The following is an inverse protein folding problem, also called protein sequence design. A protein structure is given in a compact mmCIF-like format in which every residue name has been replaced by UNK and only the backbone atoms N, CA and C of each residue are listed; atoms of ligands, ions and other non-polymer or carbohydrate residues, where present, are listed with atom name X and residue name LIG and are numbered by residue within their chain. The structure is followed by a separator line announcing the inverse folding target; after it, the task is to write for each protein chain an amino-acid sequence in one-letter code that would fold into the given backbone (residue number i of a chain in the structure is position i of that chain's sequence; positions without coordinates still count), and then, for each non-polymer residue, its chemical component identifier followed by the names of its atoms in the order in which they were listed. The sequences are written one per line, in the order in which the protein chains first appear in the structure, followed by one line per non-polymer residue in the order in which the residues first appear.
data_IF_715640196905
#
_entry.id   IF_715640196905
#
_cell.length_a   1.000
_cell.length_b   1.000
_cell.length_c   1.000
_cell.angle_alpha   90.00
_cell.angle_beta   90.00
_cell.angle_gamma   90.00
#
_symmetry.space_group_name_H-M   'P 1'
#
loop_
_entity.id
_entity.type
_entity.pdbx_description
1 polymer ?
#
# COMPACT_ATOMS: atom_id res chain seq x y z
N UNK A 1 -8.11 -7.89 65.52
CA UNK A 1 -7.24 -7.34 64.49
C UNK A 1 -7.11 -5.87 65.18
N UNK A 2 -5.58 -5.47 65.46
CA UNK A 2 -5.59 -3.89 65.91
C UNK A 2 -6.00 -2.96 65.00
N UNK A 3 -7.03 -2.22 65.14
CA UNK A 3 -7.45 -1.01 64.64
C UNK A 3 -6.49 0.16 63.82
N UNK A 4 -5.36 0.46 64.63
CA UNK A 4 -4.17 0.85 64.21
C UNK A 4 -3.23 0.57 63.12
N UNK A 5 -3.37 -1.05 63.20
CA UNK A 5 -2.53 -1.81 62.32
C UNK A 5 -3.11 -2.10 60.83
N UNK A 6 -4.85 -2.04 60.84
CA UNK A 6 -5.72 -1.85 59.90
C UNK A 6 -5.67 -0.86 59.55
N UNK A 7 -5.45 0.48 59.74
CA UNK A 7 -5.19 1.58 59.06
C UNK A 7 -3.48 1.82 58.94
N UNK A 8 -2.47 1.67 59.01
CA UNK A 8 -1.44 1.60 58.81
C UNK A 8 -1.38 0.67 57.37
N UNK A 9 -2.35 -0.90 56.96
CA UNK A 9 -1.87 -1.49 56.19
C UNK A 9 -2.47 -0.79 55.17
N UNK A 10 -3.84 -0.55 55.51
CA UNK A 10 -4.49 0.81 53.82
C UNK A 10 -4.02 1.46 53.37
N UNK A 11 -2.97 2.65 54.44
CA UNK A 11 -2.36 3.24 54.04
C UNK A 11 -1.00 2.98 53.51
N UNK A 12 -0.28 1.90 53.51
CA UNK A 12 0.84 1.21 52.23
C UNK A 12 0.25 0.61 51.55
N UNK A 13 -1.01 0.07 50.64
CA UNK A 13 -1.79 -0.31 50.13
C UNK A 13 -2.12 0.36 48.94
N UNK A 14 -2.39 2.05 49.57
CA UNK A 14 -2.96 2.90 48.78
C UNK A 14 -1.90 3.43 48.47
N UNK A 15 -0.91 3.72 49.22
CA UNK A 15 1.30 4.21 48.46
C UNK A 15 1.45 3.47 47.50
N UNK A 16 1.34 2.27 47.55
CA UNK A 16 1.82 1.23 46.47
C UNK A 16 1.31 1.29 45.10
N UNK A 17 -0.32 1.35 45.69
CA UNK A 17 -1.17 1.76 44.00
C UNK A 17 -0.91 3.25 43.28
N UNK A 18 0.07 3.68 44.19
CA UNK A 18 0.11 5.51 43.47
C UNK A 18 1.10 5.44 42.55
N UNK A 19 1.97 4.13 42.58
CA UNK A 19 3.57 4.42 41.92
C UNK A 19 3.07 3.49 40.56
N UNK A 20 1.79 2.99 40.21
CA UNK A 20 1.84 2.02 39.39
C UNK A 20 1.17 3.94 38.11
N UNK A 21 2.41 4.25 37.56
CA UNK A 21 1.90 5.08 36.45
C UNK A 21 1.19 4.55 35.36
N UNK A 22 -0.13 5.49 35.44
CA UNK A 22 -0.75 5.48 33.89
C UNK A 22 0.17 5.23 32.26
N UNK A 23 0.51 4.20 31.96
CA UNK A 23 1.33 4.62 30.78
C UNK A 23 0.25 4.69 29.58
N UNK A 24 0.55 5.73 28.82
CA UNK A 24 -0.14 5.76 27.65
C UNK A 24 0.17 5.34 26.66
N UNK A 25 -0.20 4.25 25.93
CA UNK A 25 0.45 3.49 25.24
C UNK A 25 0.32 4.83 23.72
N UNK A 26 0.84 6.01 23.26
CA UNK A 26 0.74 6.67 22.24
C UNK A 26 1.08 5.33 20.50
N UNK A 27 -0.01 5.58 20.11
CA UNK A 27 0.68 4.62 18.30
C UNK A 27 1.50 5.59 17.99
N UNK A 28 2.57 5.47 17.72
CA UNK A 28 3.83 6.23 16.87
C UNK A 28 3.01 6.27 15.33
N UNK A 29 2.75 7.43 14.89
CA UNK A 29 2.72 8.12 13.69
C UNK A 29 3.56 7.72 12.63
N UNK A 30 3.25 6.89 11.49
CA UNK A 30 4.05 6.44 10.49
C UNK A 30 4.53 7.73 10.06
N UNK A 31 5.79 7.63 9.71
CA UNK A 31 6.14 8.36 8.97
C UNK A 31 6.34 8.58 7.69
N UNK A 32 6.27 6.99 7.19
CA UNK A 32 6.10 7.08 5.81
C UNK A 32 4.62 5.21 5.41
N UNK A 33 3.44 6.43 5.29
CA UNK A 33 2.02 5.45 5.07
C UNK A 33 1.75 5.25 3.64
N UNK A 34 1.81 4.36 2.92
CA UNK A 34 1.72 4.15 1.39
C UNK A 34 0.32 3.43 1.86
N UNK A 35 -0.87 4.24 1.06
CA UNK A 35 -1.92 3.56 0.70
C UNK A 35 -2.64 3.39 -0.44
N UNK A 36 -2.69 2.30 -1.11
CA UNK A 36 -3.17 2.16 -2.75
C UNK A 36 -4.69 1.51 -2.84
N UNK A 37 -5.31 1.92 -3.99
CA UNK A 37 -7.35 1.68 -3.77
C UNK A 37 -7.18 -0.16 -4.11
N UNK A 38 -6.09 -0.65 -4.69
CA UNK A 38 -5.64 -1.79 -5.36
C UNK A 38 -4.63 -2.41 -3.90
N UNK A 39 -5.13 -3.65 -3.48
CA UNK A 39 -4.24 -4.50 -3.06
C UNK A 39 -3.88 -5.98 -3.65
N UNK A 40 -3.32 -6.50 -3.44
CA UNK A 40 -2.96 -7.52 -4.37
C UNK A 40 -2.54 -7.76 -6.07
N UNK A 41 -3.54 -8.61 -6.24
CA UNK A 41 -4.00 -9.03 -7.65
C UNK A 41 -4.38 -7.77 -8.65
N UNK A 42 -3.44 -6.95 -9.46
CA UNK A 42 -4.17 -5.78 -10.10
C UNK A 42 -4.74 -6.46 -11.78
N UNK A 43 -4.74 -7.54 -11.68
CA UNK A 43 -5.26 -8.06 -12.76
C UNK A 43 -5.31 -9.59 -12.63
N UNK A 44 -6.49 -10.25 -12.91
CA UNK A 44 -6.99 -11.18 -12.93
C UNK A 44 -8.13 -11.13 -14.16
N UNK A 45 -7.60 -12.19 -15.04
CA UNK A 45 -8.20 -12.27 -16.26
C UNK A 45 -8.30 -13.41 -17.25
N UNK A 46 -9.41 -14.14 -17.44
CA UNK A 46 -9.13 -15.78 -18.09
C UNK A 46 -10.12 -15.20 -19.22
N UNK A 47 -9.89 -15.90 -20.66
CA UNK A 47 -10.50 -15.85 -21.75
C UNK A 47 -10.11 -15.10 -22.50
N UNK A 48 -9.26 -13.70 -22.78
CA UNK A 48 -9.37 -12.96 -23.42
C UNK A 48 -8.80 -13.20 -24.77
N UNK A 49 -9.57 -12.38 -25.33
CA UNK A 49 -9.20 -12.32 -26.75
C UNK A 49 -8.51 -11.56 -27.51
N UNK A 50 -8.46 -11.50 -28.79
CA UNK A 50 -7.40 -10.42 -30.02
C UNK A 50 -8.46 -9.52 -29.82
N UNK A 51 -8.16 -8.07 -29.08
CA UNK A 51 -8.93 -6.91 -29.21
C UNK A 51 -9.52 -6.81 -27.72
N UNK A 52 -9.58 -7.50 -26.96
CA UNK A 52 -9.85 -7.25 -25.09
C UNK A 52 -9.19 -6.18 -24.55
N UNK A 53 -9.68 -5.47 -24.03
CA UNK A 53 -8.30 -4.52 -23.16
C UNK A 53 -8.95 -4.56 -21.72
N UNK A 54 -8.35 -4.31 -20.67
CA UNK A 54 -8.83 -4.12 -19.23
C UNK A 54 -8.19 -3.24 -18.41
N UNK A 55 -8.88 -1.70 -18.22
CA UNK A 55 -8.20 -1.09 -17.71
C UNK A 55 -8.42 -0.94 -15.87
N UNK A 56 -7.58 -0.03 -15.08
CA UNK A 56 -7.39 -0.14 -14.00
C UNK A 56 -6.73 1.19 -13.69
N UNK A 57 -7.66 2.07 -12.85
CA UNK A 57 -6.73 3.24 -11.94
C UNK A 57 -6.66 2.35 -10.83
N UNK A 58 -5.86 3.23 -10.37
CA UNK A 58 -4.76 3.05 -8.85
C UNK A 58 -4.67 4.55 -8.43
N UNK A 59 -5.63 4.74 -7.47
CA UNK A 59 -5.12 5.62 -6.86
C UNK A 59 -3.62 5.54 -5.35
N UNK A 60 -2.46 6.10 -5.69
CA UNK A 60 -1.76 6.22 -4.49
C UNK A 60 -1.51 7.66 -3.55
N UNK A 61 -1.68 6.92 -2.64
CA UNK A 61 -1.88 8.06 -1.20
C UNK A 61 -0.47 8.28 -0.60
N UNK A 62 -0.07 9.65 -0.18
CA UNK A 62 0.63 9.31 0.93
C UNK A 62 0.08 9.66 2.01
N UNK A 63 -0.48 8.73 3.10
CA UNK A 63 -0.87 9.19 4.35
C UNK A 63 0.29 9.38 5.29
N UNK A 64 1.00 9.01 5.28
CA UNK A 64 2.30 9.24 5.83
C UNK A 64 2.71 11.43 6.13
N UNK A 65 3.79 11.31 7.05
CA UNK A 65 4.00 12.53 7.51
C UNK A 65 5.41 13.35 6.42
N UNK A 66 6.33 12.21 5.95
CA UNK A 66 7.10 12.55 5.31
C UNK A 66 6.70 12.42 3.54
N UNK A 67 7.51 13.13 2.62
CA UNK A 67 7.22 12.90 1.40
C UNK A 67 8.36 11.79 1.00
N UNK A 68 7.73 11.03 -0.20
CA UNK A 68 8.37 9.40 -0.36
C UNK A 68 8.21 9.76 -1.92
N UNK A 69 9.38 8.60 -2.13
CA UNK A 69 9.55 8.32 -3.44
C UNK A 69 9.20 6.75 -4.03
N UNK A 70 8.48 6.74 -4.91
CA UNK A 70 7.68 4.98 -4.94
C UNK A 70 8.29 4.75 -6.79
N UNK A 71 8.06 3.47 -7.01
CA UNK A 71 7.89 2.52 -8.22
C UNK A 71 6.85 1.54 -8.24
N UNK A 72 6.11 1.46 -9.63
CA UNK A 72 5.86 -0.14 -9.59
C UNK A 72 6.66 -0.53 -10.15
N UNK A 73 6.65 -2.42 -9.45
CA UNK A 73 7.13 -3.44 -10.50
C UNK A 73 6.28 -4.44 -10.91
N UNK A 74 6.38 -5.20 -11.78
CA UNK A 74 6.13 -6.84 -11.91
C UNK A 74 6.07 -7.42 -11.10
N UNK A 75 4.91 -7.74 -9.87
CA UNK A 75 5.56 -8.81 -8.78
C UNK A 75 5.51 -10.32 -9.36
N UNK A 76 4.74 -11.20 -8.56
CA UNK A 76 5.13 -13.00 -8.96
C UNK A 76 3.51 -12.78 -9.89
N UNK A 77 3.96 -13.33 -10.79
CA UNK A 77 2.49 -13.76 -12.14
C UNK A 77 2.51 -15.34 -12.15
N UNK A 78 1.29 -15.23 -12.42
CA UNK A 78 1.08 -16.79 -12.74
C UNK A 78 0.12 -16.63 -14.35
N UNK A 79 0.99 -17.45 -15.42
CA UNK A 79 0.36 -17.59 -16.67
C UNK A 79 0.35 -18.82 -17.37
N UNK A 80 -0.63 -18.78 -18.11
CA UNK A 80 -0.98 -20.28 -19.20
C UNK A 80 -0.45 -19.73 -20.64
N UNK A 81 0.40 -20.63 -20.96
CA UNK A 81 0.82 -20.59 -22.71
C UNK A 81 1.03 -19.51 -22.82
N UNK A 82 2.20 -18.95 -22.48
CA UNK A 82 2.82 -17.32 -23.10
C UNK A 82 1.59 -16.30 -22.97
N UNK A 83 0.52 -16.27 -22.74
CA UNK A 83 -0.18 -14.90 -22.59
C UNK A 83 0.28 -13.83 -21.82
N UNK A 84 0.99 -13.91 -21.20
CA UNK A 84 2.19 -12.89 -20.14
C UNK A 84 2.73 -12.17 -21.60
N UNK A 85 3.02 -12.83 -22.40
CA UNK A 85 4.32 -12.09 -23.03
C UNK A 85 3.67 -11.70 -24.13
N UNK A 86 2.56 -11.88 -24.74
CA UNK A 86 1.99 -11.45 -25.83
C UNK A 86 1.33 -10.37 -25.55
N UNK A 87 1.25 -9.88 -24.45
CA UNK A 87 0.23 -8.64 -23.61
C UNK A 87 0.71 -7.51 -23.93
N UNK A 88 0.62 -6.65 -23.92
CA UNK A 88 0.55 -4.94 -24.15
C UNK A 88 0.26 -3.98 -22.70
N UNK A 89 0.93 -3.58 -22.01
CA UNK A 89 0.53 -2.95 -21.11
C UNK A 89 0.79 -1.38 -21.00
N UNK A 90 -0.02 -0.91 -21.21
CA UNK A 90 0.01 1.03 -20.92
C UNK A 90 -0.01 0.88 -19.44
N UNK A 91 0.92 2.19 -19.41
CA UNK A 91 0.59 2.61 -17.20
C UNK A 91 1.05 4.22 -17.72
N UNK A 92 -0.05 5.18 -17.17
CA UNK A 92 0.19 7.02 -17.34
C UNK A 92 -0.58 7.41 -16.62
N UNK A 93 -0.15 8.65 -16.14
CA UNK A 93 -0.87 9.69 -15.20
C UNK A 93 -1.71 10.33 -16.18
N UNK A 94 -2.22 11.46 -15.42
CA UNK A 94 -3.14 12.50 -16.03
C UNK A 94 -1.73 13.21 -17.08
N UNK A 95 -0.43 13.23 -16.78
CA UNK A 95 0.57 14.14 -17.77
C UNK A 95 1.10 13.61 -18.66
N UNK A 96 1.85 12.76 -18.77
CA UNK A 96 2.28 11.44 -19.38
C UNK A 96 2.23 10.04 -19.29
N UNK A 97 2.56 9.29 -19.83
CA UNK A 97 2.74 8.00 -20.43
C UNK A 97 4.57 7.49 -19.49
N UNK A 98 4.05 6.43 -18.62
CA UNK A 98 4.66 6.28 -17.97
C UNK A 98 5.85 4.95 -18.52
N UNK A 99 4.86 3.82 -19.48
CA UNK A 99 5.54 2.89 -19.87
C UNK A 99 4.15 2.50 -20.90
N UNK A 100 4.65 2.34 -22.00
CA UNK A 100 4.16 1.62 -23.24
C UNK A 100 5.04 0.45 -24.06
N UNK A 101 4.39 -0.54 -23.69
CA UNK A 101 4.96 -1.91 -24.38
C UNK A 101 4.61 -3.45 -23.83
N UNK A 102 5.07 -3.98 -24.31
CA UNK A 102 5.12 -5.92 -24.00
C UNK A 102 4.94 -5.72 -22.61
N UNK A 103 4.25 -6.73 -21.58
CA UNK A 103 3.61 -6.68 -20.67
C UNK A 103 5.27 -7.72 -19.59
N UNK A 104 5.51 -8.31 -20.56
CA UNK A 104 6.73 -9.40 -20.02
C UNK A 104 7.97 -8.31 -20.00
N UNK A 105 8.31 -7.10 -20.65
CA UNK A 105 9.00 -6.28 -20.54
C UNK A 105 8.98 -4.87 -19.44
N UNK A 106 8.07 -4.86 -18.93
CA UNK A 106 7.51 -3.91 -17.33
C UNK A 106 8.25 -4.27 -16.50
N UNK A 107 9.57 -3.25 -16.13
CA UNK A 107 10.28 -3.86 -14.91
C UNK A 107 10.68 -3.09 -14.00
N UNK A 108 9.10 -2.04 -14.35
CA UNK A 108 9.13 -0.51 -13.66
C UNK A 108 8.99 0.35 -13.98
N UNK A 109 8.90 1.03 -14.10
CA UNK A 109 8.84 3.03 -14.27
C UNK A 109 10.07 3.62 -13.44
N UNK A 110 10.59 5.07 -13.77
CA UNK A 110 11.82 5.65 -13.27
C UNK A 110 10.94 6.23 -11.74
N UNK A 111 11.34 6.09 -10.80
CA UNK A 111 10.96 6.51 -9.48
C UNK A 111 10.31 7.96 -9.50
N UNK A 112 9.20 7.87 -8.56
CA UNK A 112 8.51 9.55 -8.39
C UNK A 112 8.45 9.53 -7.44
N UNK A 113 7.90 10.84 -6.83
CA UNK A 113 8.40 11.43 -5.45
C UNK A 113 6.25 11.83 -5.58
N UNK A 114 6.09 11.88 -4.29
CA UNK A 114 4.95 12.04 -4.03
C UNK A 114 4.59 12.55 -2.55
N UNK A 115 4.15 13.88 -2.25
CA UNK A 115 4.64 14.63 -1.34
C UNK A 115 3.72 14.27 -0.04
N UNK A 116 3.89 14.34 0.92
CA UNK A 116 2.77 14.34 2.14
C UNK A 116 1.68 14.83 2.39
N UNK A 117 0.07 13.88 2.38
CA UNK A 117 -0.82 14.34 2.45
C UNK A 117 -1.58 14.53 0.31
N UNK A 118 -0.28 14.17 -0.39
CA UNK A 118 -1.07 14.10 -1.90
C UNK A 118 -1.53 12.71 -2.25
N UNK A 119 -1.88 12.64 -3.27
CA UNK A 119 -2.42 11.60 -4.10
C UNK A 119 -2.21 11.51 -6.08
N UNK A 120 -1.97 10.35 -6.03
CA UNK A 120 -2.34 10.42 -7.35
C UNK A 120 -2.41 9.30 -7.86
N UNK A 121 -3.29 9.44 -9.33
CA UNK A 121 -4.11 8.05 -9.79
C UNK A 121 -2.75 7.83 -11.13
N UNK A 122 -2.57 6.53 -11.15
CA UNK A 122 -2.23 5.84 -12.44
C UNK A 122 -3.06 5.16 -12.94
N UNK A 123 -3.05 4.95 -14.26
CA UNK A 123 -3.91 4.30 -15.16
C UNK A 123 -2.88 3.11 -15.76
N UNK A 124 -3.67 1.93 -15.32
CA UNK A 124 -2.98 0.60 -15.94
C UNK A 124 -3.73 0.28 -17.21
N UNK A 125 -3.38 -0.74 -18.32
CA UNK A 125 -3.90 -1.52 -19.05
C UNK A 125 -3.55 -2.39 -19.46
N UNK A 126 -4.01 -3.32 -19.76
CA UNK A 126 -3.56 -4.72 -20.38
C UNK A 126 -4.26 -5.01 -21.43
N UNK A 127 -3.80 -5.13 -22.83
CA UNK A 127 -4.54 -5.33 -24.03
C UNK A 127 -3.88 -6.50 -24.61
N UNK A 128 -4.67 -7.45 -25.19
CA UNK A 128 -4.44 -8.39 -26.33
C UNK A 128 -4.55 -7.85 -27.75
N UNK A 129 -3.84 -8.20 -28.29
CA UNK A 129 -3.86 -7.36 -30.21
C UNK A 129 -4.70 -8.75 -30.95
N UNK A 130 -4.90 -7.95 -31.99
CA UNK A 130 -5.00 -8.67 -33.00
C UNK A 130 -3.66 -8.92 -33.80
N UNK A 131 -3.44 -10.38 -33.83
CA UNK A 131 -1.85 -10.76 -34.17
C UNK A 131 -1.96 -10.89 -35.90
#
# INVERSE_FOLDING_TARGET
MNLKNSLKTIGITVLLFSIVGIQSISAEAKDINIETTANGILFNTENLKPGDWIPRDITIMNNGRKDFKYTAKIGKTKSTKGLFEELDLVVKNEKETLFEGKLKDFKGFTSRELTKGSSEILFFEVKCLLI
#
